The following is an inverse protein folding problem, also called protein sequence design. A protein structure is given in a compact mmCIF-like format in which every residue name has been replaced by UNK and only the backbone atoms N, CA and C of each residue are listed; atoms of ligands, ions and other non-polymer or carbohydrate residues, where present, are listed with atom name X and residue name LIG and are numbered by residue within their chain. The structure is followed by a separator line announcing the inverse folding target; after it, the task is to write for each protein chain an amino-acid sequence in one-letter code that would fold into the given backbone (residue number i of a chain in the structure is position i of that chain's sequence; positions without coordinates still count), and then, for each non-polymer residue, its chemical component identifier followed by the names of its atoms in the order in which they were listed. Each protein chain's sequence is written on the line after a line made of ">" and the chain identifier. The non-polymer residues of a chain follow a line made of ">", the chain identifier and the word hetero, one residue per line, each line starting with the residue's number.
data_IF_421084306366
#
_entry.id   IF_421084306366
#
_cell.length_a   1.000
_cell.length_b   1.000
_cell.length_c   1.000
_cell.angle_alpha   90.00
_cell.angle_beta   90.00
_cell.angle_gamma   90.00
#
_symmetry.space_group_name_H-M   'P 1'
#
loop_
_entity.id
_entity.type
_entity.pdbx_description
1 polymer ?
#
# COMPACT_ATOMS: atom_id res chain seq x y z
N UNK A 1 -15.50 -6.60 -23.98
CA UNK A 1 -15.13 -7.77 -23.37
C UNK A 1 -14.06 -6.85 -22.74
N UNK A 2 -14.30 -6.25 -21.41
CA UNK A 2 -12.85 -5.55 -20.67
C UNK A 2 -11.77 -6.41 -20.61
N UNK A 3 -10.22 -6.24 -21.07
CA UNK A 3 -9.40 -6.90 -20.99
C UNK A 3 -8.68 -6.33 -19.56
N UNK A 4 -8.86 -7.79 -18.53
CA UNK A 4 -8.56 -7.76 -17.44
C UNK A 4 -7.41 -8.63 -17.84
N UNK A 5 -6.44 -7.48 -18.17
CA UNK A 5 -4.69 -7.35 -18.32
C UNK A 5 -4.60 -7.76 -16.97
N UNK A 6 -4.12 -8.84 -16.35
CA UNK A 6 -3.62 -9.82 -15.32
C UNK A 6 -3.55 -8.54 -14.14
N UNK A 7 -3.95 -8.89 -12.95
CA UNK A 7 -4.14 -7.53 -12.12
C UNK A 7 -2.93 -8.51 -11.18
N UNK A 8 -1.51 -7.76 -11.42
CA UNK A 8 -0.31 -8.11 -10.64
C UNK A 8 -0.86 -7.55 -9.31
N UNK A 9 -0.35 -8.76 -8.33
CA UNK A 9 -0.67 -8.41 -6.70
C UNK A 9 0.02 -7.35 -6.50
N UNK A 10 -0.24 -6.66 -5.25
CA UNK A 10 0.37 -5.53 -4.86
C UNK A 10 1.86 -5.63 -4.49
N UNK A 11 2.29 -6.96 -4.17
CA UNK A 11 3.87 -7.31 -3.96
C UNK A 11 4.07 -7.59 -5.65
N UNK A 12 4.27 -7.64 -6.19
CA UNK A 12 4.77 -7.79 -7.55
C UNK A 12 4.81 -5.78 -8.65
N UNK A 13 3.90 -5.68 -8.22
CA UNK A 13 3.44 -4.16 -8.52
C UNK A 13 4.77 -2.86 -7.65
N UNK A 14 4.53 -3.03 -5.69
CA UNK A 14 5.88 -2.86 -5.51
C UNK A 14 7.33 -3.04 -6.03
N UNK A 15 7.32 -4.70 -5.96
CA UNK A 15 8.65 -5.54 -6.61
C UNK A 15 9.26 -4.36 -7.95
N UNK A 16 8.29 -4.50 -8.78
CA UNK A 16 8.61 -4.16 -9.94
C UNK A 16 9.49 -2.66 -10.18
N UNK A 17 8.47 -2.00 -9.36
CA UNK A 17 9.01 -0.14 -9.67
C UNK A 17 10.13 0.39 -8.34
N UNK A 18 10.25 -0.56 -7.36
CA UNK A 18 11.28 -0.13 -6.23
C UNK A 18 12.39 -0.88 -7.02
N UNK A 19 12.81 -1.61 -7.95
CA UNK A 19 13.87 -1.81 -8.90
C UNK A 19 14.73 -0.80 -9.15
N UNK A 20 15.79 -0.86 -8.54
CA UNK A 20 16.81 0.21 -9.12
C UNK A 20 17.49 -0.40 -10.27
N UNK A 21 17.93 1.05 -11.21
CA UNK A 21 18.78 0.91 -12.70
C UNK A 21 20.19 0.37 -12.40
N UNK A 22 20.87 -0.64 -12.66
CA UNK A 22 22.51 -0.92 -12.63
C UNK A 22 22.92 0.06 -13.02
N UNK A 23 23.86 0.17 -12.20
CA UNK A 23 24.68 1.49 -12.94
C UNK A 23 25.06 2.71 -12.66
N UNK A 24 23.15 3.38 -11.92
CA UNK A 24 23.08 4.81 -10.65
C UNK A 24 23.16 4.80 -9.33
N UNK A 25 23.98 5.67 -9.04
CA UNK A 25 24.23 5.83 -7.79
C UNK A 25 23.19 6.57 -7.29
N UNK A 26 22.35 6.13 -5.74
CA UNK A 26 21.58 6.70 -5.29
C UNK A 26 21.82 7.09 -4.08
N UNK A 27 20.88 8.18 -3.40
CA UNK A 27 21.27 8.99 -2.24
C UNK A 27 20.83 7.75 -0.99
N UNK A 28 20.19 6.61 -1.14
CA UNK A 28 19.54 6.21 0.13
C UNK A 28 19.70 4.40 -0.19
N UNK A 29 19.96 3.80 0.97
CA UNK A 29 20.24 2.63 0.96
C UNK A 29 18.71 1.85 0.13
N UNK A 30 19.29 0.99 -0.54
CA UNK A 30 18.64 -0.55 -0.70
C UNK A 30 17.70 -1.54 0.29
N UNK A 31 18.59 -1.57 1.60
CA UNK A 31 18.26 -2.56 2.70
C UNK A 31 16.55 -2.15 3.06
N UNK A 32 15.91 -1.59 3.26
CA UNK A 32 15.15 -1.23 3.97
C UNK A 32 13.78 -1.90 2.75
N UNK A 33 14.19 -1.54 1.53
CA UNK A 33 13.20 -2.31 0.33
C UNK A 33 13.29 -3.33 0.26
N UNK A 34 15.04 -3.92 0.14
CA UNK A 34 14.96 -5.62 0.25
C UNK A 34 14.04 -6.51 1.80
N UNK A 35 14.19 -5.61 2.47
CA UNK A 35 13.86 -6.13 3.74
C UNK A 35 12.35 -6.50 3.62
N UNK A 36 11.68 -5.45 3.23
CA UNK A 36 10.51 -5.84 3.18
C UNK A 36 10.20 -6.43 1.72
N UNK A 37 10.68 -6.56 0.97
CA UNK A 37 10.26 -7.91 -0.03
C UNK A 37 10.42 -9.09 0.49
N UNK A 38 11.76 -9.59 1.06
CA UNK A 38 12.10 -10.49 2.09
C UNK A 38 10.82 -11.24 3.06
N UNK A 39 10.44 -10.69 3.59
CA UNK A 39 9.05 -10.04 4.84
C UNK A 39 8.07 -10.26 4.08
N UNK A 40 8.08 -9.65 2.99
CA UNK A 40 6.47 -10.67 2.33
C UNK A 40 6.66 -11.67 1.50
N UNK A 41 7.91 -12.22 1.07
CA UNK A 41 7.95 -13.35 0.80
C UNK A 41 8.14 -14.79 1.58
N UNK A 42 8.75 -14.32 2.76
CA UNK A 42 8.53 -15.07 4.16
C UNK A 42 6.74 -15.19 4.00
N UNK A 43 5.84 -14.43 4.58
CA UNK A 43 4.28 -14.50 5.23
C UNK A 43 3.70 -14.96 3.77
N UNK A 44 4.20 -15.03 2.27
CA UNK A 44 3.48 -15.67 1.64
C UNK A 44 3.85 -17.40 1.31
N UNK A 45 5.05 -17.53 1.17
CA UNK A 45 5.76 -18.61 2.22
C UNK A 45 4.49 -19.79 3.07
N UNK A 46 4.87 -18.95 4.45
CA UNK A 46 4.11 -19.41 5.18
C UNK A 46 2.54 -19.44 5.29
N UNK A 47 1.69 -18.89 4.24
CA UNK A 47 0.53 -18.58 3.73
C UNK A 47 -0.37 -20.15 2.93
N UNK A 48 0.60 -20.72 1.72
CA UNK A 48 0.60 -21.72 1.02
C UNK A 48 -0.53 -22.98 2.26
N UNK A 49 -0.01 -23.30 3.40
CA UNK A 49 -0.49 -23.96 4.09
C UNK A 49 -2.00 -23.55 5.08
N UNK A 50 -2.94 -22.52 4.89
CA UNK A 50 -4.07 -22.35 5.63
C UNK A 50 -5.41 -21.48 4.75
N UNK A 51 -6.48 -21.40 5.35
CA UNK A 51 -7.44 -20.93 4.48
C UNK A 51 -7.75 -19.41 4.74
N UNK A 52 -6.98 -18.75 5.34
CA UNK A 52 -6.99 -17.24 5.80
C UNK A 52 -5.60 -16.52 4.77
N UNK A 53 -6.10 -16.22 3.56
CA UNK A 53 -4.90 -15.63 2.88
C UNK A 53 -4.90 -13.93 2.84
N UNK A 54 -4.15 -13.72 4.32
CA UNK A 54 -3.49 -12.36 4.43
C UNK A 54 -2.63 -11.72 3.45
N UNK A 55 -3.33 -10.40 2.69
CA UNK A 55 -2.10 -9.73 2.05
C UNK A 55 -1.08 -9.76 2.66
N UNK A 56 -0.08 -9.92 2.09
CA UNK A 56 1.23 -10.22 2.58
C UNK A 56 1.76 -8.68 2.28
N UNK A 57 1.22 -8.04 1.45
CA UNK A 57 1.67 -6.39 1.53
C UNK A 57 0.87 -5.20 2.49
N UNK A 58 -0.08 -5.46 2.56
CA UNK A 58 -0.96 -5.02 3.82
C UNK A 58 -0.10 -5.30 5.13
N UNK A 59 -0.04 -6.79 5.28
CA UNK A 59 0.86 -7.00 6.35
C UNK A 59 1.99 -6.32 6.97
N UNK A 60 2.70 -6.15 5.77
CA UNK A 60 4.13 -5.48 6.10
C UNK A 60 4.23 -4.08 5.45
N UNK A 61 3.31 -3.86 5.31
CA UNK A 61 3.56 -2.23 4.67
C UNK A 61 2.40 -1.29 6.06
N UNK A 62 1.79 -1.93 6.89
CA UNK A 62 0.58 -1.75 8.09
C UNK A 62 -0.82 -1.14 7.46
N UNK A 63 -1.70 -0.68 8.20
CA UNK A 63 -2.47 -0.04 7.45
C UNK A 63 -2.71 1.55 7.39
N UNK A 64 -3.49 1.59 6.36
CA UNK A 64 -3.58 3.07 5.98
C UNK A 64 -3.70 3.83 6.92
N UNK A 65 -2.71 5.40 6.94
CA UNK A 65 -3.44 6.43 8.07
C UNK A 65 -5.02 7.30 7.61
N UNK A 66 -5.24 7.13 8.82
CA UNK A 66 -6.82 7.82 8.37
C UNK A 66 -6.68 9.37 7.57
N UNK A 67 -7.48 9.37 6.70
CA UNK A 67 -7.31 10.47 5.73
C UNK A 67 -6.44 10.72 4.51
N UNK A 68 -5.55 9.41 4.21
CA UNK A 68 -4.61 9.08 3.31
C UNK A 68 -4.80 7.91 2.80
N UNK A 69 -4.21 8.01 1.34
CA UNK A 69 -4.64 6.64 0.50
C UNK A 69 -3.04 6.67 -0.04
N UNK A 70 -2.61 5.53 -0.17
CA UNK A 70 -1.77 4.81 -0.70
C UNK A 70 -2.07 4.67 -2.19
N UNK A 71 -0.88 5.50 -3.16
CA UNK A 71 -1.35 5.72 -4.77
C UNK A 71 -1.10 4.39 -5.31
N UNK A 72 -0.53 3.57 -4.73
CA UNK A 72 -0.12 2.14 -5.71
C UNK A 72 0.26 2.48 -7.01
N UNK A 73 1.07 3.63 -7.59
CA UNK A 73 1.38 3.77 -8.88
C UNK A 73 0.64 4.35 -9.60
N UNK A 74 -0.78 4.32 -9.07
CA UNK A 74 -2.18 5.05 -9.91
C UNK A 74 -1.52 6.86 -9.87
N UNK A 75 -0.81 7.17 -10.98
CA UNK A 75 -0.99 8.75 -11.19
C UNK A 75 -1.95 9.40 -10.75
N UNK A 76 -2.12 10.20 -9.81
CA UNK A 76 -3.70 11.03 -9.64
C UNK A 76 -3.82 12.47 -10.23
N UNK A 77 -4.33 12.70 -10.83
CA UNK A 77 -4.65 14.13 -12.00
C UNK A 77 -5.70 14.56 -10.48
N UNK A 78 -5.59 15.86 -10.86
CA UNK A 78 -6.80 16.84 -10.06
C UNK A 78 -8.22 16.36 -9.79
N UNK A 79 -8.87 15.66 -10.81
CA UNK A 79 -10.41 15.31 -10.81
C UNK A 79 -10.21 13.99 -9.76
N UNK A 80 -9.40 13.22 -9.94
CA UNK A 80 -9.44 12.09 -9.03
C UNK A 80 -9.41 12.46 -7.40
N UNK A 81 -8.30 13.26 -7.11
CA UNK A 81 -8.22 13.63 -5.80
C UNK A 81 -9.67 14.71 -5.20
N UNK A 82 -10.05 15.89 -6.36
CA UNK A 82 -11.70 16.05 -6.07
C UNK A 82 -12.69 15.13 -5.83
N UNK A 83 -12.53 14.15 -6.78
CA UNK A 83 -13.71 13.39 -6.34
C UNK A 83 -14.19 12.59 -5.18
N UNK A 84 -13.05 12.56 -4.80
CA UNK A 84 -12.65 11.20 -3.59
C UNK A 84 -12.46 12.17 -1.69
N UNK A 85 -12.79 13.64 -2.24
CA UNK A 85 -12.88 14.45 -0.75
C UNK A 85 -14.43 14.48 -0.04
N UNK A 86 -15.04 13.75 -0.48
CA UNK A 86 -16.65 13.49 0.13
C UNK A 86 -16.79 11.89 0.70
N UNK A 87 -15.52 11.16 0.43
CA UNK A 87 -15.74 9.67 0.78
C UNK A 87 -14.74 9.28 1.74
N UNK A 88 -13.63 10.55 2.41
CA UNK A 88 -13.11 10.31 3.99
C UNK A 88 -14.17 9.96 4.75
N UNK A 89 -14.85 9.86 5.19
CA UNK A 89 -15.24 9.69 6.75
C UNK A 89 -15.35 10.91 7.72
N UNK A 90 -16.23 11.74 7.51
CA UNK A 90 -16.60 12.84 8.98
C UNK A 90 -15.92 12.58 9.65
N UNK A 91 -14.50 12.73 10.79
CA UNK A 91 -14.25 12.23 11.71
C UNK A 91 -15.09 13.17 12.80
N UNK A 92 -16.58 12.44 13.02
CA UNK A 92 -17.14 12.86 13.99
C UNK A 92 -17.09 11.58 15.14
N UNK A 93 -16.84 12.17 16.32
CA UNK A 93 -16.71 13.39 17.21
C UNK A 93 -16.00 13.47 17.80
N UNK A 94 -15.21 14.13 18.48
CA UNK A 94 -14.14 14.35 19.95
C UNK A 94 -15.36 15.26 20.75
N UNK A 95 -15.10 13.76 21.61
CA UNK A 95 -16.29 14.37 22.64
C UNK A 95 -16.11 15.29 23.67
N UNK A 96 -16.75 16.79 23.60
CA UNK A 96 -17.21 17.91 24.27
C UNK A 96 -17.64 17.20 25.68
N UNK A 97 -17.00 17.39 26.34
CA UNK A 97 -16.99 16.78 28.38
C UNK A 97 -17.56 18.03 28.70
N UNK A 98 -18.80 18.53 28.34
CA UNK A 98 -19.25 20.10 29.28
C UNK A 98 -18.82 19.81 30.74
N UNK A 99 -18.31 20.80 31.06
CA UNK A 99 -18.37 21.22 32.69
C UNK A 99 -19.55 21.31 32.90
N UNK A 100 -19.80 20.65 34.44
CA UNK A 100 -20.73 20.71 35.20
C UNK A 100 -19.98 20.01 36.80
#
# INVERSE_FOLDING_TARGET
>A
MADTSDILSSKDIFVATRKRKPGRVYKGSYENTISKIAEMERIQSTQESGDDSDDAFASVMGPEHPGRVRLYEQGVNKTVLKKKKGDFGSSVNATDERMQ
#
